data_IF_705213898797
#
_entry.id   IF_705213898797
#
_cell.length_a   1.000
_cell.length_b   1.000
_cell.length_c   1.000
_cell.angle_alpha   90.00
_cell.angle_beta   90.00
_cell.angle_gamma   90.00
#
_symmetry.space_group_name_H-M   'P 1'
#
loop_
_entity.id
_entity.type
_entity.pdbx_description
1 polymer ?
#
# COMPACT_ATOMS: atom_id res chain seq x y z
N UNK A 1 -14.74 -20.77 -9.15
CA UNK A 1 -13.61 -19.97 -8.49
C UNK A 1 -13.24 -18.85 -7.83
N UNK A 2 -12.98 -18.96 -6.74
CA UNK A 2 -13.32 -17.60 -5.84
C UNK A 2 -12.40 -16.38 -6.24
N UNK A 3 -12.33 -16.11 -7.62
CA UNK A 3 -11.92 -15.15 -8.03
C UNK A 3 -10.43 -14.73 -7.45
N UNK A 4 -9.69 -15.44 -7.20
CA UNK A 4 -8.26 -14.82 -6.47
C UNK A 4 -8.78 -14.05 -5.28
N UNK A 5 -9.67 -14.23 -4.54
CA UNK A 5 -9.93 -13.53 -3.41
C UNK A 5 -9.39 -13.94 -2.33
N UNK A 6 -9.05 -13.05 -1.58
CA UNK A 6 -8.20 -13.56 -0.24
C UNK A 6 -8.96 -13.75 1.10
N UNK A 7 -9.21 -14.80 1.40
CA UNK A 7 -10.10 -15.22 2.19
C UNK A 7 -9.22 -15.57 3.60
N UNK A 8 -9.75 -15.15 5.46
CA UNK A 8 -9.49 -15.73 6.47
C UNK A 8 -8.27 -16.69 6.33
N UNK A 9 -9.35 -17.74 6.32
CA UNK A 9 -9.02 -19.33 6.11
C UNK A 9 -7.57 -20.11 5.37
N UNK A 10 -7.09 -18.66 4.59
CA UNK A 10 -6.06 -18.71 3.70
C UNK A 10 -4.92 -18.30 4.28
N UNK A 11 -5.30 -17.34 4.47
CA UNK A 11 -4.37 -16.00 5.61
C UNK A 11 -4.03 -17.38 7.04
N UNK A 12 -5.05 -17.73 7.98
CA UNK A 12 -4.99 -18.60 8.92
C UNK A 12 -3.89 -19.54 8.37
N UNK A 13 -4.00 -20.49 7.08
CA UNK A 13 -3.24 -21.56 6.87
C UNK A 13 -1.99 -21.45 6.68
N UNK A 14 -1.30 -20.23 5.68
CA UNK A 14 -0.42 -19.82 5.67
C UNK A 14 0.29 -19.40 6.97
N UNK A 15 -0.20 -18.83 7.91
CA UNK A 15 0.39 -18.33 9.28
C UNK A 15 0.73 -19.49 9.90
N UNK A 16 0.12 -20.56 10.39
CA UNK A 16 0.22 -21.59 10.86
C UNK A 16 1.29 -22.38 9.97
N UNK A 17 1.43 -22.94 9.02
CA UNK A 17 2.25 -23.89 8.17
C UNK A 17 3.43 -22.85 8.50
N UNK A 18 3.85 -21.79 8.41
CA UNK A 18 4.95 -20.85 8.72
C UNK A 18 5.43 -21.13 9.97
N UNK A 19 4.63 -21.04 11.08
CA UNK A 19 4.75 -21.08 12.44
C UNK A 19 5.40 -22.41 12.55
N UNK A 20 4.58 -23.74 11.90
CA UNK A 20 5.16 -24.94 11.94
C UNK A 20 6.75 -25.11 11.20
N UNK A 21 7.17 -24.09 10.40
CA UNK A 21 8.31 -24.26 10.06
C UNK A 21 9.57 -23.60 10.69
N UNK A 22 8.71 -22.95 12.14
CA UNK A 22 9.93 -22.05 13.05
C UNK A 22 9.98 -20.93 12.68
N UNK A 23 9.51 -20.20 11.82
CA UNK A 23 9.69 -18.90 10.81
C UNK A 23 9.23 -17.87 11.29
N UNK A 24 8.94 -16.53 11.53
CA UNK A 24 8.39 -15.65 12.47
C UNK A 24 7.75 -14.48 11.46
N UNK A 25 6.15 -15.00 11.39
CA UNK A 25 5.52 -13.77 10.51
C UNK A 25 5.77 -12.72 11.08
N UNK A 26 6.34 -11.43 10.49
CA UNK A 26 6.49 -10.25 10.90
C UNK A 26 5.60 -9.17 10.22
N UNK A 27 5.06 -9.15 9.03
CA UNK A 27 4.04 -8.08 7.86
C UNK A 27 3.23 -9.33 7.57
N UNK A 28 2.13 -8.87 7.09
CA UNK A 28 1.14 -8.87 5.58
C UNK A 28 1.51 -8.14 4.74
N UNK A 29 2.15 -8.84 3.65
CA UNK A 29 2.16 -7.65 2.43
C UNK A 29 1.02 -7.84 1.23
N UNK A 30 -0.20 -6.84 0.91
CA UNK A 30 -1.23 -6.78 -0.39
C UNK A 30 -0.21 -5.85 -0.79
N UNK A 31 -1.01 -6.06 -2.71
CA UNK A 31 -1.01 -5.13 -3.14
C UNK A 31 -2.28 -4.88 -3.14
N UNK A 32 -2.80 -3.46 -3.63
CA UNK A 32 -4.22 -2.98 -3.84
C UNK A 32 -4.26 -1.67 -4.55
N UNK A 33 -4.64 -1.90 -5.88
CA UNK A 33 -5.17 -2.76 -6.92
C UNK A 33 -3.89 -3.79 -7.30
N UNK A 34 -4.33 -4.95 -7.17
CA UNK A 34 -4.09 -6.14 -7.03
C UNK A 34 -3.08 -6.39 -8.58
N UNK A 35 -1.55 -6.53 -8.31
CA UNK A 35 -0.59 -7.19 -9.29
C UNK A 35 -0.56 -8.76 -9.24
N UNK A 36 -0.79 -9.65 -10.44
CA UNK A 36 -1.39 -9.44 -11.66
C UNK A 36 -2.77 -9.13 -12.35
N UNK A 37 -3.77 -9.80 -10.85
CA UNK A 37 -4.92 -10.06 -11.17
C UNK A 37 -5.78 -8.60 -11.33
N UNK A 38 -5.46 -7.76 -11.32
CA UNK A 38 -6.41 -6.63 -11.37
C UNK A 38 -7.49 -5.94 -10.60
N UNK A 39 -7.45 -6.96 -9.59
CA UNK A 39 -8.40 -7.06 -8.53
C UNK A 39 -8.61 -5.95 -7.41
N UNK A 40 -9.44 -5.51 -7.59
CA UNK A 40 -9.99 -4.12 -5.95
C UNK A 40 -10.47 -4.62 -5.13
N UNK A 41 -9.51 -4.48 -3.63
CA UNK A 41 -9.80 -4.86 -2.34
C UNK A 41 -10.91 -4.44 -2.52
N UNK A 42 -12.38 -4.66 -1.70
CA UNK A 42 -13.48 -3.66 -1.14
C UNK A 42 -13.28 -3.36 0.45
N UNK A 43 -13.95 -2.48 1.25
CA UNK A 43 -13.78 -2.29 2.31
C UNK A 43 -13.79 -3.61 3.06
N UNK A 44 -14.40 -4.52 3.07
CA UNK A 44 -14.45 -5.52 3.90
C UNK A 44 -13.53 -6.27 4.02
N UNK A 45 -12.95 -6.85 3.55
CA UNK A 45 -11.89 -7.12 2.69
C UNK A 45 -10.77 -6.58 3.43
N UNK A 46 -10.08 -5.54 3.29
CA UNK A 46 -9.38 -4.52 3.84
C UNK A 46 -9.33 -4.88 5.33
N UNK A 47 -10.73 -4.30 5.86
CA UNK A 47 -10.97 -4.48 7.18
C UNK A 47 -11.04 -5.73 7.61
N UNK A 48 -11.02 -7.21 7.18
CA UNK A 48 -10.50 -8.11 7.48
C UNK A 48 -9.53 -8.54 7.95
N UNK A 49 -8.47 -7.69 6.66
CA UNK A 49 -7.00 -7.80 6.51
C UNK A 49 -6.21 -7.10 7.56
N UNK A 50 -6.93 -6.02 8.31
CA UNK A 50 -6.45 -4.99 9.17
C UNK A 50 -6.98 -6.04 10.83
N UNK A 51 -7.92 -6.49 10.62
CA UNK A 51 -8.12 -7.01 12.45
C UNK A 51 -7.23 -8.40 11.96
N UNK A 52 -6.99 -9.45 10.91
CA UNK A 52 -5.96 -10.25 10.82
C UNK A 52 -4.52 -10.10 11.62
N UNK A 53 -4.02 -8.93 10.98
CA UNK A 53 -2.93 -8.14 11.13
C UNK A 53 -3.07 -8.11 12.59
N UNK A 54 -4.12 -7.01 13.01
CA UNK A 54 -3.85 -7.01 14.87
C UNK A 54 -4.17 -8.01 15.44
N UNK A 55 -4.91 -9.16 15.05
CA UNK A 55 -4.98 -10.13 16.04
C UNK A 55 -3.52 -11.16 16.62
N UNK A 56 -2.72 -11.33 14.97
CA UNK A 56 -1.46 -11.69 15.12
C UNK A 56 -0.18 -11.03 15.44
N UNK A 57 -0.93 -9.68 15.36
CA UNK A 57 0.32 -8.92 16.10
C UNK A 57 1.55 -8.55 14.92
N UNK A 58 1.15 -8.50 13.95
CA UNK A 58 1.94 -8.12 12.88
C UNK A 58 1.73 -6.92 12.07
N UNK A 59 3.05 -6.22 11.14
CA UNK A 59 2.15 -5.30 10.48
C UNK A 59 1.65 -5.50 9.40
N UNK A 60 0.97 -4.45 8.51
CA UNK A 60 0.23 -4.51 7.15
C UNK A 60 0.78 -3.49 6.14
N UNK A 61 1.42 -4.26 5.29
CA UNK A 61 1.59 -3.63 3.88
C UNK A 61 1.02 -3.35 3.25
N UNK A 62 0.78 -2.39 2.53
CA UNK A 62 -0.33 -2.14 1.27
C UNK A 62 0.76 -1.42 0.35
N UNK A 63 0.71 -1.96 -0.92
CA UNK A 63 1.29 -1.50 -1.85
C UNK A 63 0.01 -0.75 -2.75
N UNK A 64 -0.30 0.35 -3.06
CA UNK A 64 -0.91 1.42 -3.74
C UNK A 64 -0.49 1.85 -5.12
N UNK A 65 0.62 1.05 -5.74
CA UNK A 65 1.18 1.65 -6.88
C UNK A 65 0.30 1.87 -7.75
N UNK A 66 -0.96 1.25 -7.59
CA UNK A 66 -1.89 1.17 -8.86
C UNK A 66 -2.98 2.08 -8.46
N UNK A 67 -3.12 2.39 -6.96
CA UNK A 67 -3.78 3.61 -6.73
C UNK A 67 -5.06 4.76 -7.75
N UNK A 68 -4.25 5.21 -8.18
CA UNK A 68 -4.22 6.17 -9.86
C UNK A 68 -5.14 5.43 -11.21
N UNK A 69 -4.98 4.15 -11.16
CA UNK A 69 -4.71 3.40 -12.32
C UNK A 69 -6.26 2.94 -12.56
N UNK A 70 -7.54 3.05 -11.90
CA UNK A 70 -8.49 2.55 -11.82
C UNK A 70 -9.65 3.44 -12.14
N UNK A 71 -10.12 2.62 -13.84
CA UNK A 71 -10.67 3.45 -14.86
C UNK A 71 -12.49 3.43 -13.99
N UNK A 72 -12.76 1.88 -13.65
CA UNK A 72 -13.49 1.20 -13.80
C UNK A 72 -14.27 0.58 -12.63
N UNK A 73 -15.16 0.72 -12.76
CA UNK A 73 -16.11 0.23 -11.15
C UNK A 73 -15.60 -1.26 -10.51
N UNK A 74 -15.63 -1.47 -9.52
CA UNK A 74 -15.62 -0.49 -7.97
C UNK A 74 -14.83 0.42 -7.80
N UNK A 75 -14.83 1.34 -7.51
CA UNK A 75 -14.35 2.44 -6.71
C UNK A 75 -12.97 1.87 -6.10
N UNK A 76 -12.01 2.44 -6.61
CA UNK A 76 -10.92 1.99 -5.47
C UNK A 76 -11.01 2.67 -4.10
N UNK A 77 -10.27 1.58 -2.85
CA UNK A 77 -10.14 2.25 -1.60
C UNK A 77 -9.66 2.13 -0.94
N UNK A 78 -8.63 3.17 -0.79
CA UNK A 78 -7.25 3.30 0.25
C UNK A 78 -6.98 2.25 1.72
N UNK A 79 -6.40 1.90 2.43
CA UNK A 79 -6.28 1.50 3.23
C UNK A 79 -6.51 2.41 4.83
N UNK A 80 -6.22 3.79 3.94
CA UNK A 80 -5.80 5.05 4.68
C UNK A 80 -7.48 5.38 4.94
N UNK A 81 -8.22 4.97 4.23
CA UNK A 81 -9.75 5.81 4.48
C UNK A 81 -10.56 4.67 5.38
N UNK A 82 -9.94 3.48 5.17
CA UNK A 82 -10.51 2.10 6.19
C UNK A 82 -9.92 2.36 7.60
N UNK A 83 -8.78 2.80 7.85
CA UNK A 83 -8.49 3.36 8.91
C UNK A 83 -8.98 4.67 9.73
N UNK A 84 -10.05 5.34 8.95
CA UNK A 84 -10.22 6.63 9.52
C UNK A 84 -11.46 6.28 9.94
N UNK A 85 -12.10 5.15 9.53
CA UNK A 85 -13.46 4.50 9.69
C UNK A 85 -13.61 3.85 10.89
N UNK A 86 -12.46 3.12 11.53
CA UNK A 86 -12.08 2.56 12.90
C UNK A 86 -11.19 2.69 13.91
N UNK A 87 -11.17 2.25 14.89
CA UNK A 87 -10.31 2.27 16.07
C UNK A 87 -9.15 1.49 16.10
N UNK A 88 -8.37 1.13 14.64
CA UNK A 88 -6.90 0.45 14.51
C UNK A 88 -6.15 1.15 14.84
N UNK A 89 -5.09 0.44 15.62
CA UNK A 89 -3.29 0.68 15.73
C UNK A 89 -2.46 1.06 14.03
N UNK A 90 -2.81 2.45 13.69
CA UNK A 90 -2.34 3.38 12.51
C UNK A 90 -0.93 2.81 12.74
N UNK A 91 -0.27 2.40 13.93
CA UNK A 91 1.20 2.49 13.52
C UNK A 91 1.63 0.96 13.44
N UNK A 92 1.25 -0.07 12.53
CA UNK A 92 1.31 -1.37 12.43
C UNK A 92 1.03 -1.32 10.75
N UNK A 93 0.43 -0.10 10.45
CA UNK A 93 -0.11 0.03 8.80
C UNK A 93 0.80 0.49 7.62
N UNK A 94 1.70 0.46 7.25
CA UNK A 94 2.08 1.19 6.14
C UNK A 94 1.52 1.11 4.88
N UNK A 95 1.84 2.27 4.14
CA UNK A 95 1.50 2.42 2.55
C UNK A 95 2.80 2.53 1.64
N UNK A 96 2.77 1.65 0.44
CA UNK A 96 4.02 1.98 -0.70
C UNK A 96 3.27 2.67 -1.46
N UNK A 97 3.59 3.36 -2.24
CA UNK A 97 3.25 4.70 -3.97
C UNK A 97 4.12 4.58 -4.34
N UNK A 98 3.92 5.12 -5.32
CA UNK A 98 4.90 5.60 -6.79
C UNK A 98 4.27 5.82 -7.70
N UNK A 99 5.01 6.96 -8.81
CA UNK A 99 4.38 8.00 -9.94
C UNK A 99 4.35 7.31 -10.91
N UNK A 100 4.73 5.67 -11.22
CA UNK A 100 5.35 4.93 -12.07
C UNK A 100 4.43 4.26 -12.77
N UNK A 101 3.18 3.54 -12.27
CA UNK A 101 2.02 3.28 -12.70
C UNK A 101 0.56 4.78 -13.19
N UNK A 102 0.64 5.26 -12.55
CA UNK A 102 -0.73 6.16 -12.64
C UNK A 102 -0.06 7.29 -13.36
N UNK A 103 1.24 7.75 -12.95
CA UNK A 103 1.49 8.71 -13.84
C UNK A 103 2.26 8.29 -15.41
N UNK A 104 2.76 7.07 -15.57
CA UNK A 104 3.24 6.47 -16.78
C UNK A 104 5.10 7.54 -16.67
N UNK A 105 4.98 7.74 -15.41
CA UNK A 105 6.96 8.04 -15.21
C UNK A 105 7.63 7.14 -14.44
N UNK A 106 7.77 6.00 -15.11
CA UNK A 106 9.29 4.94 -14.08
C UNK A 106 10.11 5.86 -14.20
N UNK A 107 10.59 6.22 -15.62
CA UNK A 107 12.10 6.50 -15.16
C UNK A 107 12.35 7.41 -14.52
N UNK A 108 11.52 8.48 -13.75
CA UNK A 108 11.59 8.97 -12.97
C UNK A 108 12.31 8.61 -11.17
N UNK A 109 12.46 6.99 -10.90
CA UNK A 109 12.28 6.43 -10.28
C UNK A 109 11.48 6.93 -8.72
N UNK A 110 10.39 7.72 -8.90
CA UNK A 110 9.66 8.18 -7.53
C UNK A 110 8.82 7.42 -6.69
N UNK A 111 9.47 6.82 -5.54
CA UNK A 111 8.98 6.32 -4.93
C UNK A 111 8.73 6.87 -3.42
N UNK A 112 7.27 6.68 -3.10
CA UNK A 112 7.02 6.76 -1.55
C UNK A 112 6.68 5.89 -0.35
N UNK A 113 7.23 5.95 0.93
CA UNK A 113 6.58 5.26 1.84
C UNK A 113 5.99 6.04 2.67
N UNK A 114 4.75 5.71 3.13
CA UNK A 114 3.59 6.59 4.24
C UNK A 114 3.39 5.55 5.15
N UNK A 115 3.70 5.99 6.48
CA UNK A 115 3.63 5.01 7.80
C UNK A 115 2.64 6.33 8.75
N UNK A 116 2.51 6.01 9.73
CA UNK A 116 2.01 6.35 11.02
C UNK A 116 2.76 6.40 12.00
N UNK A 117 4.14 5.40 11.82
CA UNK A 117 5.01 5.04 12.56
C UNK A 117 6.37 5.58 12.42
N UNK A 118 6.70 6.69 13.33
CA UNK A 118 7.79 7.29 13.14
C UNK A 118 9.05 6.61 13.63
N UNK A 119 8.89 5.61 14.31
CA UNK A 119 10.26 4.29 14.38
C UNK A 119 10.60 4.24 12.75
N UNK A 120 9.71 3.51 11.92
CA UNK A 120 9.70 3.02 10.67
C UNK A 120 10.29 4.30 9.53
N UNK A 121 9.36 5.36 9.82
CA UNK A 121 9.99 7.01 8.99
C UNK A 121 11.25 7.00 9.56
N UNK A 122 11.76 7.08 10.95
CA UNK A 122 13.22 7.77 10.81
C UNK A 122 14.29 6.42 10.24
N UNK A 123 13.82 5.11 10.13
CA UNK A 123 14.70 4.23 9.74
C UNK A 123 14.92 4.02 8.02
N UNK A 124 13.66 4.64 7.44
CA UNK A 124 13.57 4.51 6.12
C UNK A 124 13.76 5.96 5.54
N UNK A 125 14.34 6.83 6.23
CA UNK A 125 14.81 8.11 5.69
C UNK A 125 16.18 7.83 5.77
N UNK A 126 16.90 7.07 6.88
CA UNK A 126 18.24 7.12 6.78
C UNK A 126 18.73 5.88 5.73
N UNK A 127 17.51 5.10 5.15
CA UNK A 127 18.09 4.01 4.09
C UNK A 127 17.50 5.08 2.20
N UNK A 128 16.93 5.99 2.74
CA UNK A 128 16.33 6.63 1.42
C UNK A 128 17.44 7.15 1.10
N UNK A 129 18.82 8.02 2.18
CA UNK A 129 20.22 8.57 1.42
C UNK A 129 20.61 8.09 0.32
N UNK A 130 20.34 6.45 0.14
CA UNK A 130 21.01 6.20 -0.83
C UNK A 130 20.20 5.20 -2.12
N UNK A 131 19.22 6.27 -2.26
CA UNK A 131 18.00 6.07 -3.06
C UNK A 131 17.29 7.10 -3.02
N UNK A 132 17.85 8.05 -2.68
CA UNK A 132 17.09 9.98 -3.07
C UNK A 132 16.34 9.75 -4.60
N UNK A 133 15.44 10.34 -4.32
CA UNK A 133 14.62 10.93 -5.90
C UNK A 133 15.44 12.17 -6.21
N UNK A 134 15.79 12.38 -7.48
CA UNK A 134 16.58 13.68 -8.32
C UNK A 134 15.79 14.78 -7.51
N UNK A 135 16.88 15.82 -7.28
CA UNK A 135 16.25 17.51 -7.07
C UNK A 135 15.17 17.92 -8.15
N UNK A 136 15.98 17.66 -9.59
CA UNK A 136 15.39 18.30 -9.91
C UNK A 136 13.71 17.61 -10.91
N UNK A 137 13.94 16.19 -10.55
CA UNK A 137 13.02 15.41 -10.50
C UNK A 137 11.68 15.60 -9.63
N UNK A 138 12.35 16.13 -8.29
CA UNK A 138 11.19 16.21 -6.92
C UNK A 138 10.77 18.22 -7.41
N UNK A 139 11.40 18.58 -8.06
CA UNK A 139 11.00 20.38 -8.47
C UNK A 139 10.22 20.30 -9.40
N UNK A 140 10.16 19.43 -10.61
CA UNK A 140 9.36 18.92 -11.42
C UNK A 140 8.07 18.55 -11.39
N UNK A 141 8.12 17.49 -10.48
CA UNK A 141 7.22 16.98 -9.82
C UNK A 141 6.35 17.69 -9.12
N UNK A 142 6.98 18.45 -8.34
CA UNK A 142 6.32 19.36 -6.93
C UNK A 142 5.05 20.46 -8.25
N UNK A 143 5.71 21.19 -9.21
CA UNK A 143 5.08 22.20 -10.28
C UNK A 143 4.22 21.48 -11.00
N UNK A 144 4.23 20.34 -11.75
CA UNK A 144 3.25 19.16 -11.79
C UNK A 144 1.76 18.93 -11.27
N UNK A 145 2.49 18.38 -10.28
CA UNK A 145 1.46 17.98 -8.88
C UNK A 145 0.56 19.18 -8.29
N UNK A 146 0.67 20.07 -8.34
CA UNK A 146 0.38 21.45 -7.39
C UNK A 146 -0.33 22.22 -8.79
N UNK A 147 -0.41 21.59 -10.01
CA UNK A 147 -1.29 21.92 -10.94
C UNK A 147 -2.45 21.14 -10.85
N UNK A 148 -3.73 21.86 -10.06
CA UNK A 148 -4.78 20.90 -9.68
C UNK A 148 -5.72 21.08 -11.22
N UNK A 149 -5.85 21.32 -12.21
CA UNK A 149 -6.45 21.59 -12.97
C UNK A 149 -5.57 20.70 -14.39
N UNK A 150 -4.21 20.50 -14.36
CA UNK A 150 -3.72 19.36 -14.92
C UNK A 150 -4.40 18.11 -14.30
N UNK A 151 -3.82 17.92 -12.96
CA UNK A 151 -4.54 16.85 -12.20
C UNK A 151 -5.93 16.42 -12.55
N UNK A 152 -6.51 17.38 -12.40
CA UNK A 152 -8.51 16.89 -12.46
C UNK A 152 -8.59 16.23 -14.17
N UNK A 153 -7.96 16.57 -14.86
CA UNK A 153 -8.12 16.30 -16.11
C UNK A 153 -7.41 14.63 -16.26
N UNK A 154 -5.93 14.56 -15.67
CA UNK A 154 -5.30 13.51 -16.12
C UNK A 154 -5.45 12.20 -15.17
N UNK A 155 -6.38 12.94 -14.21
CA UNK A 155 -6.43 11.47 -13.21
C UNK A 155 -8.54 11.35 -12.96
#
# INVERSE_FOLDING_TARGET
SDNFNVTINALDRAFSQTKKRRLTVRALLISNPSNPVGNILDSATLTMLLEFATEKNIHLVCDEIYAGSVYDSPNFTSIAKVLESGEFDKSRVHIIYGTSKDLCLPGFRVGVIYSYNDKVLKAAQQMSRFCSVSSQTQHLLINMLSDAQFIQQYL
#
